data_IF_891323157874
#
_entry.id   IF_891323157874
#
_cell.length_a   1.000
_cell.length_b   1.000
_cell.length_c   1.000
_cell.angle_alpha   90.00
_cell.angle_beta   90.00
_cell.angle_gamma   90.00
#
_symmetry.space_group_name_H-M   'P 1'
#
loop_
_entity.id
_entity.type
_entity.pdbx_description
1 polymer ?
#
# COMPACT_ATOMS: atom_id res chain seq x y z
N UNK A 1 -22.82 17.49 2.31
CA UNK A 1 -21.18 17.74 1.12
C UNK A 1 -21.36 18.39 0.47
N UNK A 2 -20.19 19.32 0.54
CA UNK A 2 -19.94 20.90 0.27
C UNK A 2 -19.91 20.52 -1.43
N UNK A 3 -21.15 21.17 -2.25
CA UNK A 3 -21.12 21.23 -3.66
C UNK A 3 -19.89 22.25 -4.50
N UNK A 4 -19.82 23.50 -3.38
CA UNK A 4 -19.24 24.76 -3.98
C UNK A 4 -17.46 24.55 -3.85
N UNK A 5 -16.72 23.52 -2.80
CA UNK A 5 -15.58 23.74 -2.31
C UNK A 5 -15.16 22.17 -2.40
N UNK A 6 -14.01 22.03 -3.07
CA UNK A 6 -12.78 20.99 -2.96
C UNK A 6 -12.36 20.91 -1.69
N UNK A 7 -12.50 20.16 -0.78
CA UNK A 7 -11.07 20.24 0.27
C UNK A 7 -9.75 20.79 -0.10
N UNK A 8 -9.39 21.64 0.43
CA UNK A 8 -7.69 21.79 0.47
C UNK A 8 -7.03 20.06 0.92
N UNK A 9 -6.18 20.00 -0.20
CA UNK A 9 -5.28 18.59 0.35
C UNK A 9 -3.89 19.31 0.94
N UNK A 10 -4.34 18.76 2.74
CA UNK A 10 -2.83 19.22 3.51
C UNK A 10 -1.62 18.49 3.03
N UNK A 11 -0.73 19.06 3.12
CA UNK A 11 0.85 18.43 2.98
C UNK A 11 1.08 17.56 3.56
N UNK A 12 1.14 16.04 3.76
CA UNK A 12 2.53 15.29 4.59
C UNK A 12 3.53 15.96 4.79
N UNK A 13 3.78 16.46 5.94
CA UNK A 13 5.55 15.92 6.08
C UNK A 13 6.23 15.14 5.92
N UNK A 14 7.41 15.32 5.73
CA UNK A 14 8.02 13.96 5.76
C UNK A 14 8.67 13.52 7.33
N UNK A 15 8.58 12.21 7.56
CA UNK A 15 9.03 11.66 8.65
C UNK A 15 10.20 12.80 9.43
N UNK A 16 10.64 12.91 10.82
CA UNK A 16 11.53 13.24 11.72
C UNK A 16 13.02 12.41 11.21
N UNK A 17 12.88 11.22 11.68
CA UNK A 17 14.16 10.26 11.34
C UNK A 17 14.42 9.88 10.21
N UNK A 18 13.73 9.49 9.00
CA UNK A 18 13.72 9.41 8.19
C UNK A 18 13.98 10.15 6.79
N UNK A 19 13.01 11.09 6.93
CA UNK A 19 12.70 12.19 6.40
C UNK A 19 12.24 12.07 4.65
N UNK A 20 11.07 10.57 5.13
CA UNK A 20 10.60 10.04 4.07
C UNK A 20 9.01 10.29 3.73
N UNK A 21 8.53 11.10 3.14
CA UNK A 21 7.18 11.30 2.90
C UNK A 21 5.63 10.39 2.44
N UNK A 22 6.88 9.02 1.69
CA UNK A 22 6.10 7.77 2.02
C UNK A 22 5.83 6.95 3.47
N UNK A 23 6.99 7.08 4.24
CA UNK A 23 6.76 6.51 5.57
C UNK A 23 6.14 7.01 6.75
N UNK A 24 5.61 8.36 6.42
CA UNK A 24 4.57 9.32 6.93
C UNK A 24 3.46 9.07 6.56
N UNK A 25 3.24 8.59 5.01
CA UNK A 25 1.90 8.46 4.93
C UNK A 25 1.66 6.87 5.25
N UNK A 26 2.20 6.30 5.26
CA UNK A 26 2.28 4.54 6.01
C UNK A 26 1.85 4.91 7.51
N UNK A 27 2.47 5.43 8.08
CA UNK A 27 2.20 5.73 9.60
C UNK A 27 1.13 5.99 9.67
N UNK A 28 0.65 7.39 9.41
CA UNK A 28 -1.10 7.54 8.95
C UNK A 28 -1.99 6.65 8.69
N UNK A 29 -1.49 5.35 7.99
CA UNK A 29 -2.22 4.43 7.53
C UNK A 29 -2.42 3.35 8.45
N UNK A 30 -1.13 3.09 9.36
CA UNK A 30 -1.18 1.65 10.58
C UNK A 30 -2.14 2.72 11.60
N UNK A 31 -2.02 3.93 12.05
CA UNK A 31 -2.60 4.68 12.92
C UNK A 31 -3.84 4.41 13.09
N UNK A 32 -4.53 3.92 14.19
CA UNK A 32 -5.49 3.82 14.78
C UNK A 32 -6.25 4.90 16.10
N UNK A 33 -7.25 5.27 15.99
CA UNK A 33 -7.77 6.72 17.09
C UNK A 33 -7.03 7.79 17.41
N UNK A 34 -5.94 8.17 16.03
CA UNK A 34 -5.09 9.30 16.11
C UNK A 34 -4.17 9.16 16.99
N UNK A 35 -3.89 7.59 17.40
CA UNK A 35 -2.51 7.64 17.99
C UNK A 35 -1.38 7.61 17.42
N UNK A 36 -1.11 8.74 17.16
CA UNK A 36 0.52 8.11 16.09
C UNK A 36 1.94 8.25 16.81
N UNK A 37 1.89 8.45 17.92
CA UNK A 37 3.25 8.25 18.64
C UNK A 37 3.05 7.33 18.82
N UNK A 38 2.07 6.08 19.33
CA UNK A 38 1.94 4.57 19.51
C UNK A 38 2.63 3.91 18.02
N UNK A 39 1.97 4.40 16.89
CA UNK A 39 2.66 4.31 15.64
C UNK A 39 3.81 4.58 15.11
N UNK A 40 3.81 5.49 15.26
CA UNK A 40 5.72 5.85 15.29
C UNK A 40 6.23 4.75 15.79
N UNK A 41 6.14 4.41 17.13
CA UNK A 41 7.12 3.75 18.21
C UNK A 41 6.90 2.19 17.15
N UNK A 42 5.81 1.82 17.02
CA UNK A 42 5.90 0.48 16.34
C UNK A 42 6.60 0.12 15.46
N UNK A 43 6.54 1.40 14.23
CA UNK A 43 7.57 1.24 13.15
C UNK A 43 9.22 1.38 13.59
N UNK A 44 9.27 2.06 14.45
CA UNK A 44 10.78 2.11 14.82
C UNK A 44 11.35 0.96 15.46
N UNK A 45 10.60 0.34 16.02
CA UNK A 45 10.94 -1.30 16.80
C UNK A 45 11.05 -2.10 16.05
N UNK A 46 10.20 -1.72 14.83
CA UNK A 46 9.69 -3.18 13.66
C UNK A 46 11.35 -3.31 12.76
N UNK A 47 11.72 -1.30 12.33
CA UNK A 47 12.85 -1.59 11.95
C UNK A 47 14.11 -1.56 12.53
N UNK A 48 13.96 -1.77 13.85
CA UNK A 48 14.84 -2.25 14.56
C UNK A 48 15.19 -3.91 14.15
N UNK A 49 14.01 -4.21 14.51
CA UNK A 49 13.90 -5.67 13.91
C UNK A 49 14.20 -5.90 12.48
N UNK A 50 14.06 -5.66 11.66
CA UNK A 50 14.46 -5.78 10.47
C UNK A 50 16.05 -5.49 9.99
N UNK A 51 16.54 -4.74 10.45
CA UNK A 51 17.60 -4.42 10.64
C UNK A 51 18.29 -5.57 11.42
N UNK A 52 18.35 -6.04 12.25
CA UNK A 52 18.62 -7.26 13.30
C UNK A 52 18.66 -8.35 12.28
N UNK A 53 17.92 -8.79 11.93
CA UNK A 53 17.17 -9.81 11.06
C UNK A 53 18.17 -10.10 9.73
N UNK A 54 18.14 -8.82 9.26
CA UNK A 54 18.40 -8.49 7.44
C UNK A 54 19.46 -8.33 7.30
N UNK A 55 19.98 -7.65 8.33
CA UNK A 55 21.24 -6.34 8.12
C UNK A 55 21.04 -5.34 6.99
N UNK A 56 19.91 -5.51 6.20
CA UNK A 56 20.40 -4.18 5.90
C UNK A 56 19.61 -3.00 6.18
N UNK A 57 19.41 -2.25 5.46
CA UNK A 57 18.99 -0.65 6.13
C UNK A 57 17.26 -0.72 6.11
N UNK A 58 16.92 -0.63 6.77
CA UNK A 58 15.09 -0.71 6.65
C UNK A 58 14.30 -0.09 6.03
N UNK A 59 15.41 0.95 5.87
CA UNK A 59 14.31 2.52 4.87
C UNK A 59 14.47 1.45 3.26
N UNK A 60 15.20 1.06 3.21
CA UNK A 60 15.77 0.39 1.28
C UNK A 60 14.78 -0.94 1.79
N UNK A 61 14.52 -1.74 3.03
CA UNK A 61 13.57 -2.77 2.62
C UNK A 61 12.18 -2.17 2.27
N UNK A 62 11.81 -1.22 3.58
CA UNK A 62 10.48 -0.72 3.02
C UNK A 62 9.96 0.02 1.79
N UNK A 63 11.06 0.63 0.80
CA UNK A 63 10.70 1.04 -0.26
C UNK A 63 11.09 0.09 -1.37
N UNK A 64 11.57 -1.32 -1.24
CA UNK A 64 11.46 -2.39 -1.94
C UNK A 64 9.99 -3.04 -1.78
N UNK A 65 9.69 -3.26 -0.59
CA UNK A 65 8.43 -3.38 -0.68
C UNK A 65 7.12 -2.70 -0.89
N UNK A 66 7.20 -1.37 -0.59
CA UNK A 66 6.27 -0.79 -1.47
C UNK A 66 6.09 -0.92 -3.06
N UNK A 67 7.72 -0.48 -3.75
CA UNK A 67 7.60 -0.55 -5.34
C UNK A 67 6.86 -2.05 -5.79
N UNK A 68 7.26 -2.77 -4.67
CA UNK A 68 7.08 -4.12 -5.41
C UNK A 68 5.46 -4.59 -5.03
N UNK A 69 5.21 -4.18 -4.40
CA UNK A 69 3.37 -3.52 -3.99
C UNK A 69 2.99 -2.82 -5.36
N UNK A 70 3.33 -2.24 -5.74
CA UNK A 70 2.59 -0.99 -5.92
C UNK A 70 1.89 -1.59 -7.56
N UNK A 71 0.33 -1.66 -7.89
CA UNK A 71 -0.59 -1.95 -9.02
C UNK A 71 0.18 -1.46 -10.10
N UNK A 72 0.67 -1.64 -11.18
CA UNK A 72 0.66 -0.98 -12.44
C UNK A 72 -1.22 -0.77 -13.20
N UNK A 73 -1.93 -1.40 -13.25
CA UNK A 73 -3.37 -1.43 -14.05
C UNK A 73 -3.72 -2.34 -12.44
N UNK A 74 -5.53 -1.46 -12.58
CA UNK A 74 -6.56 -1.98 -11.77
C UNK A 74 -7.83 -2.21 -12.85
N UNK A 75 -9.49 -3.24 -12.45
CA UNK A 75 -10.40 -2.73 -12.69
C UNK A 75 -11.41 -1.77 -12.34
N UNK A 76 -11.61 -1.45 -13.10
CA UNK A 76 -12.84 -0.53 -13.15
C UNK A 76 -14.10 -0.55 -13.73
N UNK A 77 -15.09 -0.86 -12.95
CA UNK A 77 -16.74 -1.33 -13.52
C UNK A 77 -16.95 0.14 -14.39
N UNK A 78 -17.84 -0.32 -15.29
CA UNK A 78 -18.22 1.04 -16.48
C UNK A 78 -19.20 0.33 -16.53
N UNK A 79 -20.52 0.87 -16.89
CA UNK A 79 -21.71 0.91 -17.45
C UNK A 79 -22.20 1.11 -19.02
N UNK A 80 -22.49 0.25 -19.88
CA UNK A 80 -22.41 0.73 -21.10
C UNK A 80 -23.58 0.05 -21.63
N UNK A 81 -24.75 0.59 -22.16
CA UNK A 81 -26.07 -0.14 -22.67
C UNK A 81 -27.25 -1.12 -21.60
N UNK A 82 -26.67 -0.26 -20.60
CA UNK A 82 -26.89 -1.38 -19.31
C UNK A 82 -26.33 -2.84 -18.72
N UNK A 83 -25.13 -3.01 -19.51
CA UNK A 83 -24.71 -4.14 -19.03
C UNK A 83 -23.21 -3.57 -18.43
N UNK A 84 -22.90 -3.98 -17.25
CA UNK A 84 -21.80 -3.76 -16.59
C UNK A 84 -20.42 -4.20 -16.76
N UNK A 85 -19.67 -3.45 -16.89
CA UNK A 85 -18.41 -4.04 -17.61
C UNK A 85 -16.85 -3.82 -16.68
N UNK A 86 -16.17 -4.92 -16.65
CA UNK A 86 -15.38 -4.71 -15.74
C UNK A 86 -13.73 -4.30 -16.54
N UNK A 87 -12.87 -2.73 -16.77
CA UNK A 87 -12.22 -2.44 -17.55
C UNK A 87 -11.11 -1.86 -16.94
N UNK A 88 -10.24 -2.73 -17.44
CA UNK A 88 -8.47 -2.77 -17.06
C UNK A 88 -8.07 -0.99 -17.42
N UNK A 89 -7.80 -0.60 -16.47
CA UNK A 89 -7.03 0.66 -16.56
C UNK A 89 -5.72 0.87 -15.75
N UNK A 90 -4.72 1.80 -16.16
CA UNK A 90 -3.52 2.07 -15.89
C UNK A 90 -4.04 2.62 -14.70
N UNK A 91 -2.97 2.40 -13.48
CA UNK A 91 -3.19 3.33 -11.89
C UNK A 91 -2.23 4.47 -11.70
N UNK A 92 -2.31 5.49 -11.92
CA UNK A 92 -1.71 6.86 -11.76
C UNK A 92 -0.97 6.87 -10.04
N UNK A 93 0.52 6.94 -10.20
CA UNK A 93 1.51 6.68 -9.61
C UNK A 93 0.94 7.23 -7.86
N UNK A 94 0.41 8.32 -7.54
CA UNK A 94 -0.38 8.47 -5.84
C UNK A 94 -1.50 7.57 -6.14
N UNK A 95 -1.92 6.70 -7.16
CA UNK A 95 -2.81 5.89 -6.27
C UNK A 95 -2.49 4.80 -5.97
N UNK A 96 -1.73 4.26 -6.97
CA UNK A 96 -1.08 2.98 -6.75
C UNK A 96 -0.14 3.07 -5.30
N UNK A 97 0.57 3.91 -5.02
CA UNK A 97 1.15 4.47 -4.09
C UNK A 97 -0.07 4.04 -2.56
N UNK A 98 -0.85 4.51 -2.61
CA UNK A 98 -2.07 4.48 -1.59
C UNK A 98 -2.58 3.08 -1.69
N UNK A 99 -2.70 2.32 -3.16
CA UNK A 99 -2.92 1.18 -3.05
C UNK A 99 -1.95 0.31 -2.30
N UNK A 100 -0.77 0.18 -2.50
CA UNK A 100 0.31 -0.75 -2.06
C UNK A 100 0.48 -0.32 -0.31
N UNK A 101 0.53 1.27 -0.03
CA UNK A 101 0.38 1.12 1.54
C UNK A 101 -0.83 0.50 1.90
N UNK A 102 -2.16 0.29 1.70
CA UNK A 102 -3.30 -0.19 1.98
C UNK A 102 -3.43 -1.46 2.07
N UNK A 103 -3.11 -2.15 1.08
CA UNK A 103 -3.01 -3.61 0.73
C UNK A 103 -1.47 -4.01 2.52
N UNK A 104 -0.54 -3.18 1.94
CA UNK A 104 0.55 -4.08 3.13
C UNK A 104 -0.14 -3.81 4.39
N UNK A 105 -0.74 -2.66 4.92
CA UNK A 105 -1.53 -2.75 6.10
C UNK A 105 -2.40 -3.44 6.35
N UNK A 106 -3.42 -4.24 5.45
CA UNK A 106 -4.22 -4.86 5.51
C UNK A 106 -3.42 -6.70 5.70
N UNK A 107 -2.37 -6.56 4.87
CA UNK A 107 -1.34 -7.82 5.44
C UNK A 107 -0.96 -7.96 5.90
N UNK A 108 -0.17 -7.23 7.34
CA UNK A 108 0.31 -6.94 8.54
C UNK A 108 -0.78 -7.35 9.24
N UNK A 109 -2.11 -6.60 9.35
CA UNK A 109 -3.55 -6.72 10.18
C UNK A 109 -3.86 -8.30 10.27
N UNK A 110 -3.90 -9.22 9.27
CA UNK A 110 -4.13 -10.24 9.02
C UNK A 110 -3.12 -11.67 9.03
N UNK A 111 -2.07 -10.98 9.62
CA UNK A 111 -0.59 -12.11 9.80
C UNK A 111 -1.20 -12.69 11.20
N UNK A 112 -0.54 -14.03 11.33
CA UNK A 112 -0.93 -14.77 12.86
C UNK A 112 0.21 -14.47 14.06
N UNK A 113 0.98 -13.58 13.68
CA UNK A 113 2.23 -13.24 14.64
C UNK A 113 1.43 -12.58 15.84
N UNK A 114 2.21 -12.67 17.16
CA UNK A 114 1.73 -12.23 18.27
C UNK A 114 1.37 -10.64 18.40
N UNK A 115 2.89 -10.00 18.49
CA UNK A 115 3.01 -8.53 18.26
C UNK A 115 3.38 -8.09 16.96
N UNK A 116 2.55 -7.00 17.17
CA UNK A 116 2.30 -6.05 15.49
C UNK A 116 3.64 -5.95 14.89
N UNK A 117 4.73 -5.56 16.18
CA UNK A 117 6.25 -5.33 15.64
C UNK A 117 6.66 -6.23 14.15
N UNK A 118 6.43 -7.92 15.20
CA UNK A 118 6.86 -8.97 14.73
C UNK A 118 5.86 -8.65 12.83
N UNK A 119 4.59 -8.65 13.16
CA UNK A 119 3.61 -8.82 11.67
C UNK A 119 4.44 -7.71 10.96
N UNK A 120 4.89 -6.73 10.98
CA UNK A 120 5.09 -5.47 10.47
C UNK A 120 6.45 -5.71 9.87
N UNK A 121 7.62 -6.28 10.37
CA UNK A 121 9.29 -6.66 9.96
C UNK A 121 8.50 -7.79 9.05
N UNK A 122 7.49 -8.93 9.51
CA UNK A 122 7.77 -9.60 8.52
C UNK A 122 7.32 -9.79 7.20
N UNK A 123 6.11 -9.01 7.22
CA UNK A 123 5.46 -8.93 5.68
C UNK A 123 6.09 -7.56 5.30
N UNK A 124 6.62 -6.94 5.79
CA UNK A 124 8.12 -6.03 4.50
C UNK A 124 8.98 -6.27 4.32
N UNK A 125 9.96 -7.71 4.83
CA UNK A 125 10.83 -8.55 4.54
C UNK A 125 10.35 -9.53 3.34
N UNK A 126 8.88 -10.09 3.63
CA UNK A 126 8.40 -10.42 2.51
C UNK A 126 8.00 -10.05 1.39
N UNK A 127 7.31 -8.91 1.21
CA UNK A 127 6.96 -8.11 0.30
C UNK A 127 8.72 -7.52 -0.39
N UNK A 128 9.13 -7.18 0.67
CA UNK A 128 10.56 -6.87 -0.32
C UNK A 128 11.34 -8.02 -0.92
N UNK A 129 10.93 -9.25 -0.97
CA UNK A 129 11.30 -10.27 -1.92
C UNK A 129 10.06 -11.30 -2.35
N UNK A 130 8.82 -10.23 -2.72
CA UNK A 130 8.03 -10.39 -3.76
C UNK A 130 7.29 -11.43 -3.40
N UNK A 131 7.52 -11.77 -1.66
CA UNK A 131 6.19 -12.64 -1.08
C UNK A 131 5.10 -12.19 -0.16
N UNK A 132 4.58 -12.81 0.04
CA UNK A 132 3.53 -12.48 1.19
C UNK A 132 2.50 -11.74 0.46
N UNK A 133 0.97 -11.60 1.33
CA UNK A 133 -0.43 -11.85 0.99
C UNK A 133 -0.52 -10.26 0.48
N UNK A 134 -0.35 -9.39 0.91
CA UNK A 134 0.35 -8.22 0.09
C UNK A 134 0.53 -7.75 -1.50
N UNK A 135 1.33 -8.55 -1.64
CA UNK A 135 1.91 -9.14 -3.57
C UNK A 135 1.11 -10.18 -4.20
N UNK A 136 0.66 -11.21 -3.39
CA UNK A 136 -0.40 -11.88 -3.69
C UNK A 136 -1.84 -10.92 -4.31
N UNK A 137 -1.96 -9.77 -3.56
CA UNK A 137 -3.36 -9.05 -3.88
C UNK A 137 -2.86 -8.35 -5.10
N UNK A 138 -1.80 -7.87 -5.09
CA UNK A 138 -0.98 -7.24 -6.69
C UNK A 138 -1.41 -8.32 -7.71
N UNK A 139 -0.91 -9.40 -7.79
CA UNK A 139 -1.09 -10.54 -8.59
C UNK A 139 -2.35 -10.73 -9.29
N UNK A 140 -3.51 -10.90 -8.40
CA UNK A 140 -4.71 -11.76 -8.37
C UNK A 140 -5.10 -10.16 -9.01
N UNK A 141 -4.95 -8.29 -8.67
CA UNK A 141 -5.37 -7.88 -9.32
C UNK A 141 -4.87 -7.69 -10.97
N UNK A 142 -3.46 -7.85 -11.10
CA UNK A 142 -3.25 -7.74 -12.38
C UNK A 142 -3.49 -8.71 -13.54
N UNK A 143 -3.91 -10.38 -12.37
CA UNK A 143 -4.71 -11.00 -13.48
C UNK A 143 -5.97 -11.13 -13.50
N UNK A 144 -6.81 -10.23 -12.80
CA UNK A 144 -8.30 -9.51 -12.72
C UNK A 144 -8.11 -8.65 -14.69
N UNK A 145 -7.13 -7.55 -14.19
CA UNK A 145 -7.00 -6.64 -15.42
C UNK A 145 -6.28 -7.33 -16.62
N UNK A 146 -6.28 -8.73 -16.79
CA UNK A 146 -5.51 -9.88 -18.16
C UNK A 146 -6.74 -9.99 -18.52
N UNK A 147 -7.34 -10.79 -17.97
CA UNK A 147 -8.41 -11.82 -17.90
C UNK A 147 -9.70 -10.50 -18.42
N UNK A 148 -9.46 -9.48 -18.27
CA UNK A 148 -10.76 -8.42 -18.69
C UNK A 148 -10.18 -7.77 -19.75
N UNK A 149 -8.47 -7.93 -20.26
CA UNK A 149 -8.53 -7.45 -21.45
C UNK A 149 -9.57 -6.66 -22.82
N UNK A 150 -10.02 -7.43 -22.87
CA UNK A 150 -10.91 -7.75 -24.28
C UNK A 150 -12.04 -6.46 -23.91
N UNK A 151 -12.23 -5.94 -23.03
CA UNK A 151 -13.16 -4.88 -22.33
C UNK A 151 -12.26 -3.37 -22.85
N UNK A 152 -10.78 -3.28 -22.58
CA UNK A 152 -9.93 -2.53 -23.05
C UNK A 152 -10.22 -1.50 -23.70
N UNK A 153 -11.00 -1.64 -24.82
CA UNK A 153 -11.61 -0.43 -25.67
C UNK A 153 -12.81 0.28 -25.16
N UNK A 154 -13.54 -0.05 -24.13
CA UNK A 154 -14.69 0.66 -23.18
C UNK A 154 -13.54 1.64 -22.19
N UNK A 155 -12.15 1.53 -22.17
CA UNK A 155 -11.49 2.98 -21.46
C UNK A 155 -12.20 4.33 -21.84
N UNK A 156 -12.24 4.89 -21.21
CA UNK A 156 -12.84 6.64 -21.13
C UNK A 156 -11.28 7.63 -20.40
#
# INVERSE_FOLDING_TARGET
MSRRRKAQIREVLPDPVHNSVVLSKFTNAIMLDGKKAVAESLINKSFSNIQSKTGESPLSIFTKAIENVKPLVEVRSRRVGGATYQVPVEVKNNRSQALAIRWIVNAIRSRKEKSMIEKLSAELIDASSNKGSAIKKREDTHKMAEANKAFAHFRW
#
